data_IF_733904688410
#
_entry.id   IF_733904688410
#
_cell.length_a   1.000
_cell.length_b   1.000
_cell.length_c   1.000
_cell.angle_alpha   90.00
_cell.angle_beta   90.00
_cell.angle_gamma   90.00
#
_symmetry.space_group_name_H-M   'P 1'
#
loop_
_entity.id
_entity.type
_entity.pdbx_description
1 polymer ?
#
# COMPACT_ATOMS: atom_id res chain seq x y z
N UNK A 1 -8.67 -14.19 -6.79
CA UNK A 1 -7.92 -14.74 -5.73
C UNK A 1 -6.55 -14.04 -5.81
N UNK A 2 -5.90 -13.33 -6.60
CA UNK A 2 -4.88 -12.46 -7.09
C UNK A 2 -4.49 -11.72 -5.93
N UNK A 3 -5.66 -10.78 -6.33
CA UNK A 3 -5.58 -9.59 -5.40
C UNK A 3 -5.65 -9.94 -3.88
N UNK A 4 -6.26 -10.75 -3.95
CA UNK A 4 -6.67 -11.12 -2.12
C UNK A 4 -5.46 -11.20 -1.57
N UNK A 5 -4.31 -12.69 -2.66
CA UNK A 5 -2.98 -12.66 -1.90
C UNK A 5 -2.25 -11.77 -1.90
N UNK A 6 -2.28 -11.13 -2.83
CA UNK A 6 -1.32 -9.44 -2.98
C UNK A 6 -1.33 -8.54 -1.31
N UNK A 7 -2.89 -8.76 -1.14
CA UNK A 7 -2.97 -7.82 -0.12
C UNK A 7 -2.74 -8.56 1.26
N UNK A 8 -2.57 -9.85 1.56
CA UNK A 8 -2.08 -11.04 2.29
C UNK A 8 -0.67 -10.39 2.80
N UNK A 9 -0.06 -10.74 1.30
CA UNK A 9 1.50 -10.21 1.47
C UNK A 9 2.12 -8.86 1.48
N UNK A 10 1.50 -8.04 1.18
CA UNK A 10 1.45 -6.27 2.05
C UNK A 10 1.16 -6.69 3.51
N UNK A 11 0.39 -7.10 3.92
CA UNK A 11 -0.29 -7.47 5.37
C UNK A 11 0.88 -7.67 6.08
N UNK A 12 1.20 -9.00 6.02
CA UNK A 12 2.72 -9.61 5.93
C UNK A 12 4.47 -8.95 5.87
N UNK A 13 4.09 -7.82 4.83
CA UNK A 13 5.24 -6.73 4.57
C UNK A 13 5.73 -6.01 5.80
N UNK A 14 4.28 -5.45 6.03
CA UNK A 14 4.28 -4.33 7.34
C UNK A 14 4.68 -4.88 8.53
N UNK A 15 3.93 -6.48 8.69
CA UNK A 15 4.36 -6.61 10.04
C UNK A 15 5.99 -7.00 9.91
N UNK A 16 6.23 -7.91 9.16
CA UNK A 16 7.69 -7.66 9.05
C UNK A 16 8.82 -6.44 9.33
N UNK A 17 8.28 -5.40 8.45
CA UNK A 17 8.67 -4.07 8.76
C UNK A 17 9.12 -3.59 10.12
N UNK A 18 7.64 -3.55 10.53
CA UNK A 18 7.14 -3.18 11.95
C UNK A 18 8.60 -4.21 13.20
N UNK A 19 7.97 -5.54 13.15
CA UNK A 19 8.99 -6.88 14.07
C UNK A 19 10.63 -6.32 13.91
N UNK A 20 10.62 -6.30 12.38
CA UNK A 20 12.72 -6.14 11.95
C UNK A 20 12.64 -4.23 13.06
N UNK A 21 12.23 -3.49 12.98
CA UNK A 21 12.25 -2.33 13.45
C UNK A 21 12.15 -2.19 14.84
N UNK A 22 11.55 -3.45 15.45
CA UNK A 22 11.25 -3.58 17.02
C UNK A 22 12.52 -4.43 17.63
N UNK A 23 12.32 -4.88 16.45
CA UNK A 23 13.10 -6.50 17.17
C UNK A 23 14.77 -6.30 17.06
N UNK A 24 14.79 -4.75 16.17
CA UNK A 24 16.45 -4.75 15.53
C UNK A 24 16.85 -6.06 15.15
N UNK A 25 16.44 -6.40 13.98
CA UNK A 25 17.09 -7.71 13.26
C UNK A 25 18.49 -7.99 12.77
N UNK A 26 19.51 -8.28 12.33
CA UNK A 26 20.63 -7.68 12.18
C UNK A 26 20.90 -8.65 10.28
N UNK A 27 21.50 -8.26 9.46
CA UNK A 27 21.91 -8.48 8.50
C UNK A 27 20.98 -8.05 7.34
N UNK A 28 20.27 -8.56 6.33
CA UNK A 28 19.76 -7.84 5.16
C UNK A 28 17.93 -8.08 5.84
N UNK A 29 17.63 -8.48 6.83
CA UNK A 29 16.39 -8.49 7.07
C UNK A 29 16.71 -6.61 7.65
N UNK A 30 17.25 -6.15 8.45
CA UNK A 30 17.58 -4.69 8.88
C UNK A 30 17.21 -3.86 8.06
N UNK A 31 17.15 -4.15 6.83
CA UNK A 31 16.70 -2.92 5.55
C UNK A 31 15.20 -2.99 5.59
N UNK A 32 14.40 -4.06 6.50
CA UNK A 32 13.03 -3.87 5.71
C UNK A 32 12.87 -2.76 6.01
N UNK A 33 12.82 -2.01 7.26
CA UNK A 33 12.25 -0.76 7.63
C UNK A 33 12.51 0.29 6.28
N UNK A 34 14.02 0.21 5.96
CA UNK A 34 14.03 1.36 4.89
C UNK A 34 12.60 0.77 3.53
N UNK A 35 13.05 -0.53 3.68
CA UNK A 35 11.90 -0.89 2.19
C UNK A 35 10.61 -0.18 2.37
N UNK A 36 10.24 -0.82 3.85
CA UNK A 36 8.67 0.00 3.73
C UNK A 36 8.77 1.74 4.12
N UNK A 37 9.79 2.30 4.37
CA UNK A 37 9.38 3.62 3.94
C UNK A 37 9.70 4.10 2.17
N UNK A 38 10.09 3.25 1.55
CA UNK A 38 10.12 3.51 -0.02
C UNK A 38 8.77 3.00 -0.34
N UNK A 39 7.95 2.10 -0.04
CA UNK A 39 6.94 1.73 -0.21
C UNK A 39 5.85 2.32 -0.26
N UNK A 40 5.93 3.26 1.48
CA UNK A 40 4.77 4.02 1.87
C UNK A 40 4.83 5.03 1.34
N UNK A 41 6.23 5.66 0.68
CA UNK A 41 6.46 6.74 -0.57
C UNK A 41 5.77 6.52 -1.33
N UNK A 42 5.41 5.36 -1.88
CA UNK A 42 4.60 5.09 -3.07
C UNK A 42 3.38 4.85 -2.99
N UNK A 43 3.02 4.61 -1.79
CA UNK A 43 1.48 4.45 -1.22
C UNK A 43 0.66 5.75 -1.53
N UNK A 44 1.90 6.99 -1.08
CA UNK A 44 1.70 8.54 -0.32
C UNK A 44 1.24 8.93 -2.20
N UNK A 45 2.45 8.54 -3.09
CA UNK A 45 1.93 8.97 -4.40
C UNK A 45 0.64 8.52 -4.85
N UNK A 46 0.56 7.09 -4.80
CA UNK A 46 -0.29 6.08 -5.38
C UNK A 46 -2.13 6.98 -4.31
N UNK A 47 -2.15 7.43 -3.54
CA UNK A 47 -3.30 7.91 -2.43
C UNK A 47 -3.31 9.37 -3.26
N UNK A 48 -2.41 10.11 -3.43
CA UNK A 48 -2.26 11.51 -4.05
C UNK A 48 -2.98 11.73 -5.43
N UNK A 49 -2.34 10.66 -6.11
CA UNK A 49 -2.96 10.19 -7.51
C UNK A 49 -4.35 9.70 -7.63
N UNK A 50 -5.18 8.95 -6.93
CA UNK A 50 -6.15 8.29 -6.57
C UNK A 50 -7.42 9.86 -6.35
N UNK A 51 -6.48 10.29 -5.35
CA UNK A 51 -7.24 11.91 -4.68
C UNK A 51 -7.70 12.99 -5.89
N UNK A 52 -6.78 13.05 -6.53
CA UNK A 52 -6.50 14.01 -7.85
C UNK A 52 -7.80 13.84 -9.10
N UNK A 53 -7.37 12.26 -9.67
CA UNK A 53 -7.78 11.63 -11.06
C UNK A 53 -8.82 10.90 -10.58
N UNK A 54 -9.28 9.45 -9.78
CA UNK A 54 -9.70 9.22 -9.87
C UNK A 54 -10.81 8.71 -8.77
N UNK A 55 -11.25 9.85 -7.78
CA UNK A 55 -11.69 10.10 -7.24
C UNK A 55 -13.44 10.04 -7.23
N UNK A 56 -13.55 10.56 -8.41
CA UNK A 56 -15.15 10.66 -9.07
C UNK A 56 -15.26 9.12 -8.97
N UNK A 57 -14.70 8.15 -9.65
CA UNK A 57 -14.93 6.66 -9.54
C UNK A 57 -15.19 6.13 -8.42
N UNK A 58 -15.12 6.84 -7.26
CA UNK A 58 -15.17 6.18 -5.44
C UNK A 58 -16.69 6.26 -4.90
N UNK A 59 -17.46 6.15 -4.48
CA UNK A 59 -18.41 6.64 -3.87
C UNK A 59 -18.18 6.22 -2.16
N UNK A 60 -17.14 6.09 -1.46
CA UNK A 60 -16.33 6.60 -0.14
C UNK A 60 -14.85 6.92 -0.81
N UNK A 61 -14.50 8.02 -0.99
CA UNK A 61 -13.02 8.18 -1.18
C UNK A 61 -12.07 8.53 -0.42
N UNK A 62 -12.56 9.07 0.64
CA UNK A 62 -11.88 8.62 2.54
C UNK A 62 -11.06 7.15 2.39
N UNK A 63 -12.28 6.34 2.74
CA UNK A 63 -11.99 4.96 2.71
C UNK A 63 -11.50 3.78 1.92
N UNK A 64 -11.20 4.55 0.70
CA UNK A 64 -10.64 4.27 -0.47
C UNK A 64 -9.15 4.39 -0.81
N UNK A 65 -8.86 5.61 -0.50
CA UNK A 65 -7.19 6.40 0.16
C UNK A 65 -6.87 5.90 0.95
N UNK A 66 -7.62 5.32 2.14
CA UNK A 66 -6.66 5.12 2.95
C UNK A 66 -6.45 3.39 2.98
N UNK A 67 -7.21 2.81 1.72
CA UNK A 67 -7.13 1.56 1.62
C UNK A 67 -6.37 1.65 0.49
N UNK A 68 -5.94 2.47 -0.44
CA UNK A 68 -4.85 2.72 -0.88
C UNK A 68 -3.76 3.18 -0.17
N UNK A 69 -3.50 4.24 0.64
CA UNK A 69 -2.34 4.07 1.51
C UNK A 69 -1.83 2.77 2.26
N UNK A 70 -2.97 1.69 2.21
CA UNK A 70 -1.90 0.13 3.26
C UNK A 70 -2.17 -0.98 2.30
N UNK A 71 -2.11 -0.62 1.02
CA UNK A 71 -2.68 -2.05 0.49
C UNK A 71 -2.04 -1.67 -1.46
N UNK A 72 -2.02 -0.38 -1.44
CA UNK A 72 -0.94 0.46 -2.62
C UNK A 72 -1.55 0.36 -4.19
N UNK A 73 -1.15 -0.01 -4.95
CA UNK A 73 -1.84 -0.27 -6.49
C UNK A 73 -2.44 -1.63 -6.19
N UNK A 74 -2.43 -2.26 -5.19
CA UNK A 74 -3.74 -3.72 -5.41
C UNK A 74 -5.42 -3.32 -4.95
N UNK A 75 -5.37 -2.07 -4.05
CA UNK A 75 -6.33 -1.03 -4.32
C UNK A 75 -6.71 -0.38 -5.27
N UNK A 76 -6.05 0.52 -5.90
CA UNK A 76 -5.93 1.60 -6.82
C UNK A 76 -6.44 0.94 -8.37
N UNK A 77 -6.01 -0.27 -8.72
CA UNK A 77 -5.97 -1.15 -10.09
C UNK A 77 -8.02 -1.05 -9.95
N UNK A 78 -8.60 -1.37 -9.27
CA UNK A 78 -10.42 -1.22 -9.39
C UNK A 78 -10.51 0.12 -9.76
N UNK A 79 -10.24 1.01 -9.44
CA UNK A 79 -10.51 2.53 -9.95
C UNK A 79 -9.79 3.18 -11.29
N UNK A 80 -8.90 2.46 -11.75
CA UNK A 80 -8.53 2.76 -13.27
C UNK A 80 -8.90 2.14 -14.00
N UNK A 81 -9.57 0.79 -13.87
CA UNK A 81 -10.28 -0.41 -14.71
C UNK A 81 -11.41 0.21 -15.14
N UNK A 82 -11.83 1.43 -14.06
CA UNK A 82 -13.82 1.88 -13.89
C UNK A 82 -13.35 3.47 -15.45
N UNK A 83 -11.62 3.70 -15.42
CA UNK A 83 -11.88 4.95 -15.86
C UNK A 83 -11.35 4.98 -17.00
N UNK A 84 -10.66 3.36 -17.64
CA UNK A 84 -10.90 2.94 -19.24
C UNK A 84 -11.94 2.68 -20.07
#
# INVERSE_FOLDING_TARGET
>A
MWITMNKAATVAFWLLALASYIMQWPGLLSYLPLAALIVAGAHVLETAFFWFALKANSKNPSKDAMLIMVFGIFHLQRFMAKAA
#
